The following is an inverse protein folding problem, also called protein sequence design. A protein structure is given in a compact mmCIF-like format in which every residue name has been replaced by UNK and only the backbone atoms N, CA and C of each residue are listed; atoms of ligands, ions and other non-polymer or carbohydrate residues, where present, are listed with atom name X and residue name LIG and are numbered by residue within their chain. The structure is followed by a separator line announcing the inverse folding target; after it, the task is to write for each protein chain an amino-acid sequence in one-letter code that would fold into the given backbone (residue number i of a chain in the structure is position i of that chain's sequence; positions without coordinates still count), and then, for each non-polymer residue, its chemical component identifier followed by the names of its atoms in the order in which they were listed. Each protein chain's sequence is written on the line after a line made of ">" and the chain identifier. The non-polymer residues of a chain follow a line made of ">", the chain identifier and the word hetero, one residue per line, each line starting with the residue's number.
data_IF_837639258750
#
_entry.id   IF_837639258750
#
_cell.length_a   1.000
_cell.length_b   1.000
_cell.length_c   1.000
_cell.angle_alpha   90.00
_cell.angle_beta   90.00
_cell.angle_gamma   90.00
#
_symmetry.space_group_name_H-M   'P 1'
#
loop_
_entity.id
_entity.type
_entity.pdbx_description
1 polymer ?
#
# COMPACT_ATOMS: atom_id res chain seq x y z
N UNK A 1 17.83 -16.15 0.84
CA UNK A 1 17.57 -15.00 -0.43
C UNK A 1 16.09 -14.65 0.68
N UNK A 2 16.20 -13.09 0.59
CA UNK A 2 15.49 -12.81 1.05
C UNK A 2 14.54 -11.64 0.07
N UNK A 3 13.40 -11.74 0.51
CA UNK A 3 12.48 -10.96 -0.74
C UNK A 3 11.81 -10.17 0.29
N UNK A 4 10.99 -9.08 -0.65
CA UNK A 4 10.04 -8.14 0.01
C UNK A 4 9.13 -8.57 -0.23
N UNK A 5 8.62 -8.66 1.04
CA UNK A 5 6.70 -8.82 1.31
C UNK A 5 6.08 -8.44 0.74
N UNK A 6 6.10 -7.27 0.82
CA UNK A 6 5.23 -6.32 -0.28
C UNK A 6 4.86 -6.67 -1.73
N UNK A 7 6.12 -6.62 -2.66
CA UNK A 7 6.66 -6.68 -3.68
C UNK A 7 6.18 -8.49 -3.86
N UNK A 8 6.09 -9.35 -3.32
CA UNK A 8 5.75 -10.10 -3.33
C UNK A 8 4.47 -10.98 -3.68
N UNK A 9 3.58 -9.82 -2.89
CA UNK A 9 2.28 -10.07 -2.74
C UNK A 9 1.46 -9.19 -4.01
N UNK A 10 1.96 -8.44 -5.23
CA UNK A 10 1.54 -7.93 -5.68
C UNK A 10 0.21 -7.40 -5.70
N UNK A 11 0.42 -6.82 -4.98
CA UNK A 11 -0.79 -6.21 -3.84
C UNK A 11 -1.86 -5.17 -4.81
N UNK A 12 -3.02 -4.84 -4.55
CA UNK A 12 -4.12 -3.94 -4.89
C UNK A 12 -3.90 -3.04 -4.40
N UNK A 13 -4.48 -1.72 -4.84
CA UNK A 13 -4.27 -0.50 -3.74
C UNK A 13 -5.49 0.27 -4.61
N UNK A 14 -6.23 0.87 -3.67
CA UNK A 14 -7.55 1.74 -4.10
C UNK A 14 -6.92 3.26 -3.93
N UNK A 15 -7.06 3.91 -5.13
CA UNK A 15 -6.68 5.89 -5.41
C UNK A 15 -7.95 6.24 -6.07
N UNK A 16 -8.14 8.06 -5.67
CA UNK A 16 -8.94 8.72 -6.59
C UNK A 16 -8.24 9.58 -6.88
N UNK A 17 -8.11 10.45 -7.90
CA UNK A 17 -7.64 11.17 -8.93
C UNK A 17 -8.52 12.60 -7.99
N UNK A 18 -7.32 14.04 -7.70
CA UNK A 18 -8.19 14.79 -7.04
C UNK A 18 -6.93 16.10 -7.49
N UNK A 19 -7.37 16.81 -7.95
CA UNK A 19 -7.38 18.45 -8.29
C UNK A 19 -5.55 17.96 -8.91
N UNK A 20 -5.35 16.97 -10.16
CA UNK A 20 -4.25 17.10 -10.91
C UNK A 20 -3.14 15.68 -9.91
N UNK A 21 -3.78 15.12 -8.83
CA UNK A 21 -2.90 14.04 -8.35
C UNK A 21 -3.72 12.77 -7.86
N UNK A 22 -2.94 11.69 -7.60
CA UNK A 22 -3.85 10.45 -7.01
C UNK A 22 -3.48 10.39 -5.28
N UNK A 23 -4.54 10.15 -4.94
CA UNK A 23 -4.70 9.84 -3.29
C UNK A 23 -4.92 8.48 -3.16
N UNK A 24 -4.14 7.85 -2.49
CA UNK A 24 -4.54 6.54 -2.14
C UNK A 24 -4.70 6.58 -0.68
N UNK A 25 -5.93 5.12 -0.78
CA UNK A 25 -6.77 4.90 0.23
C UNK A 25 -5.39 4.63 1.73
N UNK A 26 -6.00 5.30 2.70
CA UNK A 26 -5.42 4.53 4.13
C UNK A 26 -5.89 4.40 5.25
N UNK A 27 -5.39 3.91 5.95
CA UNK A 27 -5.97 3.26 7.17
C UNK A 27 -5.11 3.85 8.54
N UNK A 28 -6.20 4.09 9.34
CA UNK A 28 -5.71 4.88 10.52
C UNK A 28 -5.10 3.50 11.43
N UNK A 29 -4.26 4.03 12.19
CA UNK A 29 -3.87 2.64 13.19
C UNK A 29 -4.25 3.30 14.78
N UNK A 30 -4.36 2.54 15.55
CA UNK A 30 -4.82 2.81 16.99
C UNK A 30 -4.09 3.44 17.26
N UNK A 31 -2.29 3.69 17.03
CA UNK A 31 -1.87 4.90 17.54
C UNK A 31 -2.03 6.19 16.88
N UNK A 32 -2.71 6.12 15.63
CA UNK A 32 -3.46 7.65 15.37
C UNK A 32 -2.50 7.96 14.06
N UNK A 33 -1.52 6.83 13.77
CA UNK A 33 -0.77 7.14 12.50
C UNK A 33 -1.49 6.50 11.20
N UNK A 34 -1.07 6.75 10.31
CA UNK A 34 -1.83 6.22 9.06
C UNK A 34 -0.82 5.51 8.39
N UNK A 35 -1.62 4.38 7.65
CA UNK A 35 -0.82 3.82 6.95
C UNK A 35 -1.51 3.26 5.82
N UNK A 36 -0.40 3.22 4.70
CA UNK A 36 -1.01 2.87 3.13
C UNK A 36 -1.94 1.62 3.20
N UNK A 37 -3.07 1.30 2.54
CA UNK A 37 -4.13 0.70 2.50
C UNK A 37 -3.29 -0.02 1.25
N UNK A 38 -3.04 -2.09 1.50
CA UNK A 38 -2.93 -2.41 0.45
C UNK A 38 -3.83 -4.45 0.47
N UNK A 39 -4.16 -4.43 -0.66
CA UNK A 39 -4.95 -5.61 -0.51
C UNK A 39 -4.27 -6.71 -1.41
N UNK A 40 -4.41 -7.93 -1.36
CA UNK A 40 -3.88 -9.15 -1.85
C UNK A 40 -4.64 -9.77 -3.19
N UNK A 41 -5.45 -8.73 -3.03
CA UNK A 41 -6.49 -9.30 -4.45
C UNK A 41 -7.73 -7.71 -4.63
N UNK A 42 -8.40 -8.32 -5.86
CA UNK A 42 -8.88 -7.05 -6.02
C UNK A 42 -10.16 -7.52 -5.47
N UNK A 43 -10.58 -8.23 -5.21
CA UNK A 43 -12.11 -8.95 -4.84
C UNK A 43 -12.02 -8.59 -3.12
N UNK A 44 -10.92 -7.98 -1.94
CA UNK A 44 -10.28 -7.43 -1.05
C UNK A 44 -10.86 -6.09 -0.86
N UNK A 45 -9.97 -5.29 -2.13
CA UNK A 45 -10.25 -4.11 -2.40
C UNK A 45 -11.75 -3.37 -2.32
N UNK A 46 -12.16 -4.63 -2.94
CA UNK A 46 -13.74 -4.28 -3.64
C UNK A 46 -14.73 -3.67 -2.31
N UNK A 47 -14.45 -5.41 -1.67
CA UNK A 47 -14.81 -5.04 -0.70
C UNK A 47 -14.66 -3.88 1.03
N UNK A 48 -13.05 -3.76 0.39
CA UNK A 48 -13.00 -2.55 1.56
C UNK A 48 -13.65 -1.19 1.32
N UNK A 49 -13.78 -0.81 -0.20
CA UNK A 49 -14.13 0.23 -0.96
C UNK A 49 -15.74 0.35 -0.56
N UNK A 50 -16.64 -0.95 -0.49
CA UNK A 50 -17.90 -1.07 -0.10
C UNK A 50 -18.07 -0.46 1.51
N UNK A 51 -17.39 -1.07 2.09
CA UNK A 51 -17.52 -1.48 3.44
C UNK A 51 -17.34 0.19 4.12
N UNK A 52 -16.02 0.92 3.78
CA UNK A 52 -15.56 2.20 4.12
C UNK A 52 -16.39 3.37 3.51
N UNK A 53 -17.43 3.05 2.29
CA UNK A 53 -18.44 3.82 1.87
C UNK A 53 -17.45 4.68 1.19
N UNK A 54 -16.44 4.59 0.21
CA UNK A 54 -15.78 5.44 -0.28
C UNK A 54 -16.28 5.61 -1.71
N UNK A 55 -16.99 4.88 -2.44
CA UNK A 55 -17.86 5.22 -3.21
C UNK A 55 -17.09 4.60 -5.14
N UNK A 56 -17.29 5.34 -5.97
CA UNK A 56 -17.22 4.25 -7.21
C UNK A 56 -15.98 5.57 -7.61
N UNK A 57 -16.04 6.37 -7.28
CA UNK A 57 -14.81 7.27 -7.64
C UNK A 57 -13.54 6.62 -7.31
N UNK A 58 -13.74 5.94 -6.11
CA UNK A 58 -12.24 4.86 -6.17
C UNK A 58 -11.86 3.94 -6.46
N UNK A 59 -10.61 3.84 -7.33
CA UNK A 59 -10.41 3.01 -8.37
C UNK A 59 -9.77 1.92 -7.82
N UNK A 60 -9.51 0.79 -8.26
CA UNK A 60 -8.51 -0.44 -7.69
C UNK A 60 -7.44 -1.18 -8.68
N UNK A 61 -6.63 -0.81 -8.70
CA UNK A 61 -5.31 -0.77 -8.74
C UNK A 61 -4.28 -1.78 -8.64
N UNK A 62 -3.41 -2.23 -9.40
CA UNK A 62 -2.71 -3.54 -9.21
C UNK A 62 -1.15 -2.71 -10.20
N UNK A 63 -0.26 -2.28 -9.52
CA UNK A 63 0.49 -1.54 -9.91
C UNK A 63 1.92 -2.09 -10.27
N UNK A 64 2.70 -2.18 -11.34
CA UNK A 64 3.86 -2.60 -11.18
C UNK A 64 4.81 -2.83 -10.32
N UNK A 65 5.57 -3.49 -9.73
CA UNK A 65 6.60 -3.15 -8.73
C UNK A 65 7.35 -1.73 -8.76
N UNK A 66 8.15 -1.33 -9.97
CA UNK A 66 8.66 -0.46 -9.79
C UNK A 66 7.67 1.06 -9.78
N UNK A 67 6.40 1.45 -9.94
CA UNK A 67 5.12 1.86 -9.78
C UNK A 67 5.38 1.56 -8.04
N UNK A 68 4.92 0.65 -7.53
CA UNK A 68 4.23 0.45 -6.47
C UNK A 68 5.36 0.60 -5.72
N UNK A 69 7.15 0.89 -5.70
CA UNK A 69 8.32 1.37 -4.73
C UNK A 69 7.86 2.70 -4.84
N UNK A 70 7.39 3.59 -6.29
CA UNK A 70 7.56 4.91 -6.44
C UNK A 70 6.42 5.36 -5.15
N UNK A 71 5.31 4.80 -5.27
CA UNK A 71 4.44 5.23 -4.34
C UNK A 71 4.42 5.02 -3.32
N UNK A 72 5.32 3.97 -2.56
CA UNK A 72 5.49 3.68 -1.46
C UNK A 72 6.56 4.86 -0.71
N UNK A 73 7.09 5.55 -1.81
CA UNK A 73 8.58 6.16 -1.28
C UNK A 73 7.76 7.79 -1.35
N UNK A 74 6.56 7.93 -1.90
CA UNK A 74 5.72 8.75 -2.34
C UNK A 74 5.01 9.74 -0.89
N UNK A 75 4.54 7.98 -0.19
CA UNK A 75 3.88 7.69 0.55
C UNK A 75 4.62 8.46 1.84
N UNK A 76 6.00 7.58 2.47
CA UNK A 76 6.86 7.95 3.29
C UNK A 76 7.28 9.44 3.32
N UNK A 77 7.28 10.08 2.26
CA UNK A 77 7.60 11.55 2.09
C UNK A 77 6.70 12.24 2.46
N UNK A 78 5.25 12.10 2.67
CA UNK A 78 3.75 12.42 3.07
C UNK A 78 3.87 12.45 4.08
N UNK A 79 4.80 11.64 4.82
CA UNK A 79 4.42 11.29 6.33
C UNK A 79 3.64 10.02 6.96
N UNK A 80 3.63 9.40 5.48
CA UNK A 80 2.78 7.51 5.70
C UNK A 80 4.12 6.67 6.26
N UNK A 81 4.13 6.21 7.34
CA UNK A 81 5.41 5.30 7.69
C UNK A 81 4.75 3.75 7.76
N UNK A 82 3.53 3.38 7.62
CA UNK A 82 3.22 2.12 7.29
C UNK A 82 2.22 1.72 6.29
N UNK A 83 2.41 0.38 6.35
CA UNK A 83 1.04 -0.53 4.81
C UNK A 83 0.34 -1.68 5.87
N UNK A 84 -0.53 -1.54 5.34
CA UNK A 84 -1.23 -2.72 6.70
C UNK A 84 -2.02 -3.39 4.97
N UNK A 85 -1.61 -4.49 5.27
CA UNK A 85 -2.28 -5.79 4.18
C UNK A 85 -3.71 -6.12 4.37
N UNK A 86 -5.21 -5.81 3.25
CA UNK A 86 -6.45 -6.74 3.98
C UNK A 86 -7.02 -5.44 5.56
N UNK A 87 -6.80 -4.86 5.09
CA UNK A 87 -7.59 -3.99 6.64
C UNK A 87 -8.83 -3.84 6.46
N UNK A 88 -9.67 -4.40 7.15
CA UNK A 88 -11.32 -3.69 7.64
C UNK A 88 -11.34 -3.02 8.46
N UNK A 89 -12.67 -2.54 8.77
CA UNK A 89 -13.14 -1.23 9.58
C UNK A 89 -12.19 -1.63 10.80
N UNK A 90 -11.62 -2.74 11.53
CA UNK A 90 -11.28 -2.60 12.80
C UNK A 90 -9.77 -2.80 12.95
N UNK A 91 -9.38 -3.86 12.06
CA UNK A 91 -8.07 -4.58 12.02
C UNK A 91 -7.91 -4.68 10.68
N UNK A 92 -6.30 -4.48 10.75
CA UNK A 92 -5.66 -5.52 9.68
C UNK A 92 -4.83 -6.68 9.68
N UNK A 93 -4.68 -7.42 8.31
CA UNK A 93 -4.28 -8.44 8.21
C UNK A 93 -2.92 -8.50 8.48
N UNK A 94 -1.81 -7.61 8.19
CA UNK A 94 -0.66 -7.85 8.70
C UNK A 94 -0.36 -5.81 8.50
N UNK A 95 0.66 -5.71 9.45
CA UNK A 95 1.18 -4.33 9.15
C UNK A 95 2.81 -3.95 9.21
N UNK A 96 2.88 -3.36 8.47
CA UNK A 96 4.72 -3.04 7.94
C UNK A 96 5.27 -1.85 8.13
N UNK A 97 6.32 -1.57 8.38
CA UNK A 97 6.66 -0.19 8.40
C UNK A 97 7.75 0.11 6.93
N UNK A 98 7.04 1.48 6.47
CA UNK A 98 7.46 1.74 4.53
C UNK A 98 9.07 1.95 4.79
N UNK A 99 9.78 1.98 5.81
CA UNK A 99 11.05 2.39 5.84
C UNK A 99 11.51 0.55 5.45
N UNK A 100 10.95 -0.33 6.17
CA UNK A 100 11.85 -1.89 6.36
C UNK A 100 11.52 -2.62 4.79
N UNK A 101 9.94 -1.96 4.49
CA UNK A 101 9.57 -2.48 3.22
C UNK A 101 10.97 -1.97 1.80
N UNK A 102 11.10 -0.51 1.85
CA UNK A 102 11.86 -0.19 1.29
C UNK A 102 13.24 -0.19 1.06
N UNK A 103 13.47 -0.72 2.60
CA UNK A 103 15.19 -0.86 2.86
C UNK A 103 15.40 -2.42 1.76
N UNK A 104 14.22 -3.07 2.39
CA UNK A 104 14.43 -4.35 1.54
C UNK A 104 14.25 -4.01 0.03
N UNK A 105 13.53 -3.52 -0.65
CA UNK A 105 13.15 -3.42 -2.44
C UNK A 105 14.92 -3.02 -2.66
N UNK A 106 15.34 -2.08 -2.19
CA UNK A 106 17.09 -1.49 -2.07
C UNK A 106 17.85 -2.68 -2.04
N UNK A 107 17.57 -3.82 -0.76
CA UNK A 107 18.76 -4.54 -1.23
C UNK A 107 18.55 -5.61 -1.86
N UNK A 108 17.37 -5.79 -2.53
CA UNK A 108 16.97 -6.85 -3.56
C UNK A 108 17.21 -6.46 -4.33
N UNK A 109 17.18 -5.34 -4.87
CA UNK A 109 17.59 -4.67 -6.30
C UNK A 109 19.51 -4.90 -5.90
N UNK A 110 19.75 -4.50 -4.76
CA UNK A 110 21.20 -4.01 -5.06
C UNK A 110 21.74 -5.64 -5.49
N UNK A 111 21.39 -6.40 -4.78
CA UNK A 111 21.68 -7.93 -5.61
C UNK A 111 21.49 -8.95 -6.49
N UNK A 112 20.55 -7.86 -7.30
CA UNK A 112 20.57 -8.35 -8.93
C UNK A 112 21.53 -7.84 -9.64
N UNK A 113 22.12 -7.03 -9.23
CA UNK A 113 22.84 -6.12 -10.03
C UNK A 113 24.37 -7.02 -10.48
N UNK A 114 24.49 -8.16 -9.93
CA UNK A 114 26.18 -9.06 -10.26
C UNK A 114 25.80 -9.61 -11.45
#
# INVERSE_FOLDING_TARGET
>A
METNPVHDLEPFLLYVEAEHQAEFAVWRLASGESALALFADRESAERYRSAAELGEIWHVYQPAPPVLQAILEACQAHGIEFAVLNPDLNQAHRIWRLTDVLEAAERASTGSDD
#
